data_IF_532042993588
#
_entry.id   IF_532042993588
#
_cell.length_a   1.000
_cell.length_b   1.000
_cell.length_c   1.000
_cell.angle_alpha   90.00
_cell.angle_beta   90.00
_cell.angle_gamma   90.00
#
_symmetry.space_group_name_H-M   'P 1'
#
loop_
_entity.id
_entity.type
_entity.pdbx_description
1 polymer ?
#
# COMPACT_ATOMS: atom_id res chain seq x y z
N UNK A 1 11.40 8.15 0.00
CA UNK A 1 10.24 7.22 -1.17
C UNK A 1 11.29 7.76 -2.40
N UNK A 2 10.22 7.33 -3.62
CA UNK A 2 10.94 7.30 -5.17
C UNK A 2 9.85 7.29 -5.93
N UNK A 3 9.83 8.09 -6.75
CA UNK A 3 8.40 7.54 -7.91
C UNK A 3 8.73 6.70 -8.71
N UNK A 4 7.79 5.37 -9.36
CA UNK A 4 8.00 5.05 -10.08
C UNK A 4 6.81 4.91 -11.17
N UNK A 5 7.41 4.38 -12.78
CA UNK A 5 6.38 4.24 -13.26
C UNK A 5 6.29 2.68 -13.91
N UNK A 6 4.66 2.25 -13.91
CA UNK A 6 4.48 0.82 -14.88
C UNK A 6 3.19 0.86 -15.73
N UNK A 7 3.46 0.61 -16.58
CA UNK A 7 2.11 0.73 -17.86
C UNK A 7 1.45 1.92 -17.99
N UNK A 8 2.40 2.81 -17.71
CA UNK A 8 2.13 4.23 -17.81
C UNK A 8 1.34 4.99 -16.26
N UNK A 9 1.26 4.37 -15.34
CA UNK A 9 0.70 4.26 -14.42
C UNK A 9 2.02 4.80 -13.23
N UNK A 10 1.86 5.51 -12.98
CA UNK A 10 2.66 6.98 -11.81
C UNK A 10 2.31 6.01 -9.94
N UNK A 11 3.83 5.23 -9.74
CA UNK A 11 3.64 4.76 -8.16
C UNK A 11 4.72 5.72 -7.35
N UNK A 12 3.83 5.93 -5.96
CA UNK A 12 5.13 6.57 -5.50
C UNK A 12 4.84 5.36 -4.48
N UNK A 13 6.72 5.30 -4.53
CA UNK A 13 6.94 3.67 -3.47
C UNK A 13 8.12 4.45 -2.41
N UNK A 14 7.55 4.58 -1.02
CA UNK A 14 7.58 4.65 0.22
C UNK A 14 8.33 3.27 1.17
N UNK A 15 9.55 3.66 1.17
CA UNK A 15 10.30 2.86 1.88
C UNK A 15 10.82 3.66 3.35
N UNK A 16 11.81 2.66 4.33
CA UNK A 16 11.60 3.02 5.37
C UNK A 16 12.33 4.12 5.97
N UNK A 17 13.03 4.84 4.82
CA UNK A 17 13.16 6.30 5.07
C UNK A 17 11.89 7.56 5.63
N UNK A 18 11.11 6.90 5.71
CA UNK A 18 9.58 7.63 5.60
C UNK A 18 8.91 7.07 6.79
N UNK A 19 8.18 7.18 7.39
CA UNK A 19 7.60 6.26 8.75
C UNK A 19 6.39 7.13 9.36
N UNK A 20 4.96 6.18 9.00
CA UNK A 20 3.98 6.43 8.81
C UNK A 20 3.55 5.88 10.30
N UNK A 21 3.55 7.09 11.43
CA UNK A 21 2.99 6.81 12.53
C UNK A 21 1.70 7.18 13.30
N UNK A 22 0.72 7.75 11.95
CA UNK A 22 0.10 8.35 12.44
C UNK A 22 -1.05 8.47 11.25
N UNK A 23 -2.18 8.72 11.38
CA UNK A 23 -3.37 9.17 10.28
C UNK A 23 -2.99 10.63 9.35
N UNK A 24 -2.35 11.40 10.59
CA UNK A 24 -2.05 12.52 10.13
C UNK A 24 -0.93 12.72 8.96
N UNK A 25 0.11 11.56 9.27
CA UNK A 25 1.39 11.25 8.05
C UNK A 25 1.00 10.43 7.07
N UNK A 26 0.00 9.50 7.25
CA UNK A 26 -0.91 8.76 6.03
C UNK A 26 -1.34 10.11 5.00
N UNK A 27 -2.30 10.77 5.47
CA UNK A 27 -2.87 11.95 4.62
C UNK A 27 -1.89 12.42 3.78
N UNK A 28 -0.89 13.11 4.88
CA UNK A 28 0.22 14.10 4.07
C UNK A 28 1.09 13.18 3.15
N UNK A 29 1.03 11.88 2.99
CA UNK A 29 1.66 11.18 2.36
C UNK A 29 0.61 11.39 1.13
N UNK A 30 -1.02 11.08 1.44
CA UNK A 30 -1.55 10.85 0.05
C UNK A 30 -1.62 12.15 -0.47
N UNK A 31 -1.34 13.65 0.08
CA UNK A 31 -1.03 14.51 -0.41
C UNK A 31 -0.19 15.08 -1.92
N UNK A 32 1.16 13.92 -0.88
CA UNK A 32 2.24 14.21 -1.75
C UNK A 32 2.00 13.15 -3.21
N UNK A 33 1.66 12.27 -3.14
CA UNK A 33 0.94 11.07 -3.97
C UNK A 33 0.04 11.83 -5.32
N UNK A 34 -0.45 12.40 -4.51
CA UNK A 34 -1.46 13.17 -5.58
C UNK A 34 -0.77 14.65 -6.56
N UNK A 35 0.20 15.22 -5.55
CA UNK A 35 1.07 16.09 -6.12
C UNK A 35 1.94 15.66 -7.21
N UNK A 36 2.93 14.38 -7.18
CA UNK A 36 3.33 13.61 -7.93
C UNK A 36 2.54 12.87 -9.81
N UNK A 37 2.19 14.10 -10.31
CA UNK A 37 2.24 13.61 -11.92
C UNK A 37 0.82 12.84 -12.18
N UNK A 38 -0.34 13.13 -10.76
CA UNK A 38 -0.97 12.24 -11.16
C UNK A 38 -1.18 10.78 -10.51
N UNK A 39 -0.60 10.44 -9.85
CA UNK A 39 -0.18 9.39 -9.23
C UNK A 39 -1.26 8.69 -8.33
N UNK A 40 -2.28 8.21 -9.01
CA UNK A 40 -3.62 7.43 -8.08
C UNK A 40 -2.67 6.62 -7.89
N UNK A 41 -1.90 5.95 -6.97
CA UNK A 41 -1.27 4.36 -6.64
C UNK A 41 0.23 5.09 -5.48
N UNK A 42 0.42 4.18 -4.59
CA UNK A 42 0.48 4.17 -3.66
C UNK A 42 2.00 2.47 -3.45
N UNK A 43 2.81 2.61 -2.97
CA UNK A 43 3.23 1.70 -2.47
C UNK A 43 4.28 1.56 -1.19
N UNK A 44 3.94 1.07 0.34
CA UNK A 44 3.99 1.32 1.52
C UNK A 44 5.32 0.07 1.86
N UNK A 45 6.89 0.27 2.26
CA UNK A 45 6.95 -1.22 2.64
C UNK A 45 6.89 -1.01 4.41
N UNK A 46 6.09 -2.47 4.61
CA UNK A 46 5.87 -2.70 5.58
C UNK A 46 7.05 -2.29 7.19
N UNK A 47 8.01 -2.08 7.00
CA UNK A 47 9.09 -1.28 7.80
C UNK A 47 8.88 0.44 8.02
N UNK A 48 7.57 1.02 7.02
CA UNK A 48 7.51 2.23 7.43
C UNK A 48 6.51 2.50 8.22
N UNK A 49 5.69 1.03 8.40
CA UNK A 49 4.76 1.29 9.29
C UNK A 49 4.96 0.81 11.19
N UNK A 50 3.86 1.07 11.72
CA UNK A 50 4.56 1.11 13.16
C UNK A 50 3.66 -0.22 13.68
N UNK A 51 4.20 -1.08 14.42
CA UNK A 51 3.48 -2.45 14.96
C UNK A 51 2.00 -2.18 15.00
N UNK A 52 1.75 -1.27 15.32
CA UNK A 52 0.13 -0.64 15.68
C UNK A 52 -1.24 -0.90 14.46
N UNK A 53 -0.46 -0.74 13.21
CA UNK A 53 -0.92 -0.68 11.80
C UNK A 53 -1.08 -2.35 11.88
N UNK A 54 -0.20 -3.73 12.09
CA UNK A 54 -0.49 -4.86 12.33
C UNK A 54 -1.39 -5.33 13.32
N UNK A 55 -1.38 -5.01 14.27
CA UNK A 55 -2.01 -4.74 15.42
C UNK A 55 -3.98 -4.41 15.17
N UNK A 56 -4.45 -4.91 14.50
CA UNK A 56 -6.10 -5.17 14.57
C UNK A 56 -6.88 -4.49 15.38
N UNK A 57 -6.32 -4.48 17.02
CA UNK A 57 -7.36 -4.36 17.96
C UNK A 57 -6.92 -2.66 18.20
N UNK A 58 -5.97 -2.15 17.14
CA UNK A 58 -5.45 -0.50 17.57
C UNK A 58 -6.55 0.30 16.72
N UNK A 59 -7.42 -0.74 15.53
CA UNK A 59 -8.09 0.58 14.72
C UNK A 59 -7.42 1.42 13.78
N UNK A 60 -6.00 0.92 14.00
CA UNK A 60 -5.32 2.39 13.40
C UNK A 60 -5.01 1.97 11.59
N UNK A 61 -4.48 0.65 11.42
CA UNK A 61 -4.99 0.53 10.06
C UNK A 61 -6.41 0.53 8.98
N UNK A 62 -7.54 0.14 9.97
CA UNK A 62 -8.31 0.42 9.64
C UNK A 62 -8.90 1.80 9.30
N UNK A 63 -8.36 2.65 10.10
CA UNK A 63 -8.52 4.43 9.99
C UNK A 63 -7.50 4.37 8.88
N UNK A 64 -6.52 4.40 8.42
CA UNK A 64 -5.88 4.63 7.62
C UNK A 64 -6.22 4.19 6.50
N UNK A 65 -6.51 3.02 5.98
CA UNK A 65 -7.08 2.33 4.64
C UNK A 65 -8.51 3.02 4.21
N UNK A 66 -9.06 3.44 5.57
CA UNK A 66 -10.76 4.20 5.15
C UNK A 66 -10.39 5.38 4.47
N UNK A 67 -9.03 5.62 5.01
CA UNK A 67 -8.68 7.41 4.06
C UNK A 67 -8.59 6.72 2.44
N UNK A 68 -7.55 6.07 2.19
CA UNK A 68 -7.03 5.92 1.54
C UNK A 68 -8.85 5.35 0.24
N UNK A 69 -9.17 4.61 0.78
CA UNK A 69 -10.49 4.47 -0.24
C UNK A 69 -11.48 5.62 -0.41
N UNK A 70 -11.10 6.76 0.85
CA UNK A 70 -12.45 7.33 0.51
C UNK A 70 -11.82 9.14 -0.59
N UNK A 71 -10.12 8.80 -0.52
CA UNK A 71 -9.93 9.69 -1.78
C UNK A 71 -9.62 8.72 -3.02
N UNK A 72 -10.01 7.63 -3.06
CA UNK A 72 -9.94 6.84 -3.86
C UNK A 72 -8.65 6.25 -4.65
N UNK A 73 -7.46 6.34 -3.55
CA UNK A 73 -6.05 6.28 -3.87
C UNK A 73 -5.50 4.81 -3.50
N UNK A 74 -5.15 4.55 -4.73
CA UNK A 74 -4.36 2.83 -4.17
C UNK A 74 -3.41 2.17 -3.75
N UNK A 75 -3.36 1.62 -2.66
CA UNK A 75 -2.28 1.34 -1.84
C UNK A 75 -1.97 -0.06 -2.11
N UNK A 76 -0.99 -0.49 -2.23
CA UNK A 76 -0.14 -1.80 -1.58
C UNK A 76 0.82 -2.00 -0.81
N UNK A 77 0.65 -2.87 0.31
CA UNK A 77 1.63 -2.68 1.51
C UNK A 77 2.28 -3.98 0.79
N UNK A 78 3.80 -3.94 0.87
CA UNK A 78 4.73 -4.75 0.86
C UNK A 78 5.64 -4.66 1.74
N UNK A 79 5.51 -6.27 2.50
CA UNK A 79 6.36 -6.77 3.30
C UNK A 79 6.10 -8.64 3.80
N UNK A 80 6.77 -9.01 5.07
CA UNK A 80 6.18 -9.97 5.21
C UNK A 80 5.51 -10.44 6.19
N UNK A 81 4.47 -10.87 5.69
CA UNK A 81 3.52 -11.51 6.71
C UNK A 81 3.09 -12.59 7.20
N UNK A 82 3.97 -13.57 6.57
CA UNK A 82 4.00 -14.78 6.95
C UNK A 82 4.21 -15.08 8.52
N UNK A 83 5.29 -14.15 9.22
CA UNK A 83 5.18 -14.36 10.65
C UNK A 83 3.81 -13.70 11.60
N UNK A 84 2.99 -12.75 10.80
CA UNK A 84 1.96 -12.55 11.93
C UNK A 84 0.68 -14.04 11.47
N UNK A 85 1.02 -15.04 13.11
CA UNK A 85 0.12 -15.86 13.26
C UNK A 85 -0.99 -15.68 13.58
N UNK A 86 -2.04 -14.32 13.81
CA UNK A 86 -3.46 -13.85 14.04
C UNK A 86 -4.52 -14.25 12.70
N UNK A 87 -4.88 -15.51 12.83
CA UNK A 87 -5.86 -15.53 12.08
C UNK A 87 -6.62 -14.35 11.61
N UNK A 88 -6.77 -13.07 12.72
CA UNK A 88 -8.02 -12.28 12.38
C UNK A 88 -6.83 -10.96 11.33
N UNK A 89 -5.47 -10.66 11.29
CA UNK A 89 -4.57 -9.66 10.21
C UNK A 89 -4.44 -10.62 8.79
N UNK A 90 -4.18 -12.10 8.93
CA UNK A 90 -4.53 -12.92 7.79
C UNK A 90 -6.36 -12.93 7.04
N UNK A 91 -7.37 -12.87 7.69
CA UNK A 91 -8.58 -12.60 7.13
C UNK A 91 -8.71 -11.24 6.73
N UNK A 92 -8.39 -10.10 7.44
CA UNK A 92 -8.06 -8.64 7.40
C UNK A 92 -7.50 -8.97 6.13
N UNK A 93 -6.16 -8.68 5.24
CA UNK A 93 -5.50 -9.28 4.19
C UNK A 93 -6.63 -9.65 3.29
N UNK A 94 -6.48 -11.07 3.66
CA UNK A 94 -7.61 -11.53 2.49
C UNK A 94 -8.68 -10.66 2.23
N UNK A 95 -9.62 -10.12 2.73
CA UNK A 95 -10.51 -9.42 2.46
C UNK A 95 -10.15 -7.72 1.79
N UNK A 96 -9.04 -7.02 1.97
CA UNK A 96 -7.96 -6.06 1.08
C UNK A 96 -8.16 -6.60 -0.22
N UNK A 97 -7.11 -7.71 -0.32
CA UNK A 97 -6.85 -8.05 -1.43
C UNK A 97 -8.15 -8.96 -2.48
N UNK A 98 -9.65 -8.98 -2.02
CA UNK A 98 -9.88 -9.19 -2.63
C UNK A 98 -10.98 -7.63 -3.57
N UNK A 99 -10.77 -6.59 -2.81
CA UNK A 99 -10.90 -5.63 -3.48
C UNK A 99 -10.16 -4.85 -4.17
N UNK A 100 -10.17 -3.53 -4.98
CA UNK A 100 -9.18 -3.11 -5.95
C UNK A 100 -8.60 -1.82 -5.47
N UNK A 101 -9.00 -1.60 -4.06
CA UNK A 101 -8.19 0.16 -3.82
C UNK A 101 -6.90 -0.55 -2.70
N UNK A 102 -6.81 -1.49 -2.22
CA UNK A 102 -5.89 -2.27 -0.92
C UNK A 102 -5.15 -3.63 -1.16
N UNK A 103 -4.02 -3.65 -1.64
CA UNK A 103 -3.64 -4.66 -1.65
C UNK A 103 -2.05 -4.83 -0.54
N UNK A 104 -2.15 -6.12 -0.40
CA UNK A 104 -0.81 -6.73 0.87
C UNK A 104 -0.26 -7.96 0.36
N UNK A 105 1.12 -7.82 -0.41
CA UNK A 105 2.04 -8.30 -1.02
C UNK A 105 3.46 -8.64 -0.38
N UNK A 106 3.99 -9.35 -0.75
CA UNK A 106 5.32 -9.94 -0.70
C UNK A 106 6.63 -9.27 -1.04
N UNK A 107 6.29 -8.59 -2.06
CA UNK A 107 7.48 -7.96 -2.80
C UNK A 107 6.60 -6.71 -3.53
N UNK A 108 7.60 -5.70 -3.51
CA UNK A 108 7.81 -4.71 -4.71
C UNK A 108 7.04 -4.89 -5.79
N UNK A 109 7.43 -6.03 -6.75
CA UNK A 109 6.68 -6.04 -8.05
C UNK A 109 6.07 -6.97 -8.36
N UNK A 110 5.11 -7.74 -6.93
CA UNK A 110 3.65 -8.11 -6.88
C UNK A 110 3.18 -7.05 -6.55
N UNK A 111 3.53 -6.19 -5.83
CA UNK A 111 2.30 -4.81 -5.23
C UNK A 111 2.43 -3.88 -6.73
N UNK A 112 3.60 -3.54 -7.87
CA UNK A 112 3.30 -3.21 -8.47
C UNK A 112 2.49 -3.83 -9.95
N UNK A 113 2.45 -4.58 -9.71
CA UNK A 113 1.37 -5.98 -10.79
C UNK A 113 -0.04 -5.61 -10.31
N UNK A 114 -0.26 -6.04 -9.04
CA UNK A 114 -1.67 -5.59 -8.43
C UNK A 114 -2.14 -4.12 -9.08
N UNK A 115 -1.14 -3.29 -8.53
CA UNK A 115 -1.67 -2.09 -8.76
C UNK A 115 -1.43 -1.25 -10.48
N UNK A 116 -1.06 -2.07 -10.87
CA UNK A 116 -0.74 -1.36 -12.47
C UNK A 116 -1.01 -2.72 -13.62
N UNK A 117 -1.51 -3.99 -13.01
CA UNK A 117 -1.24 -5.08 -14.21
C UNK A 117 0.19 -5.23 -14.01
N UNK A 118 0.18 -6.48 -14.79
CA UNK A 118 1.52 -7.03 -15.23
C UNK A 118 2.46 -6.21 -15.95
N UNK A 119 3.30 -6.56 -16.17
CA UNK A 119 4.53 -5.75 -17.41
C UNK A 119 4.23 -7.09 -18.27
N UNK A 120 3.26 -6.67 -19.24
CA UNK A 120 3.16 -7.37 -20.19
C UNK A 120 4.14 -6.95 -21.66
N UNK A 121 5.24 -7.98 -21.76
CA UNK A 121 5.99 -8.26 -22.55
C UNK A 121 5.51 -8.55 -23.54
N UNK A 122 5.29 -7.35 -24.12
CA UNK A 122 4.93 -7.52 -25.67
C UNK A 122 5.67 -8.64 -26.48
N UNK A 123 5.31 -9.65 -26.58
CA UNK A 123 6.25 -10.63 -27.39
C UNK A 123 5.52 -10.93 -28.54
N UNK A 124 5.82 -10.04 -29.78
CA UNK A 124 4.62 -9.80 -30.84
C UNK A 124 5.78 -9.47 -32.03
#
# INVERSE_FOLDING_TARGET
>A
MRSMERNGHHVLVVDRSFQIQSVQQALDLMGDVMNHSGSEAVVICSESLPDAFFDLKTCFAGEVLQKFSSYGIRLAIVGNFEGYASGALQAFIRECNKGSLVFWKGSLEDALDALCGPEHSSGG
#
